data_IF_423463791408
#
_entry.id   IF_423463791408
#
_cell.length_a   1.000
_cell.length_b   1.000
_cell.length_c   1.000
_cell.angle_alpha   90.00
_cell.angle_beta   90.00
_cell.angle_gamma   90.00
#
_symmetry.space_group_name_H-M   'P 1'
#
loop_
_entity.id
_entity.type
_entity.pdbx_description
1 polymer ?
#
# COMPACT_ATOMS: atom_id res chain seq x y z
N UNK A 1 0.25 46.87 -38.65
CA UNK A 1 1.01 46.94 -38.02
C UNK A 1 1.54 45.23 -37.53
N UNK A 2 1.83 44.50 -37.60
CA UNK A 2 3.38 44.08 -38.83
C UNK A 2 3.98 44.03 -37.08
N UNK A 3 4.58 42.49 -36.81
CA UNK A 3 5.11 41.84 -37.68
C UNK A 3 5.48 40.08 -36.54
N UNK A 4 5.15 38.91 -37.58
CA UNK A 4 5.22 37.53 -37.03
C UNK A 4 7.17 37.61 -37.13
N UNK A 5 7.54 36.96 -36.47
CA UNK A 5 8.81 36.00 -36.75
C UNK A 5 8.62 34.74 -37.15
N UNK A 6 9.30 34.43 -38.11
CA UNK A 6 9.74 33.82 -39.47
C UNK A 6 10.03 32.22 -38.52
N UNK A 7 9.92 31.20 -39.48
CA UNK A 7 10.32 29.72 -39.53
C UNK A 7 11.83 29.50 -39.45
N UNK A 8 12.66 28.71 -39.43
CA UNK A 8 13.71 28.28 -39.84
C UNK A 8 13.72 27.57 -40.76
N UNK A 9 15.09 27.17 -41.91
CA UNK A 9 14.86 26.89 -42.93
C UNK A 9 14.92 24.67 -43.07
N UNK A 10 14.52 24.47 -44.19
CA UNK A 10 14.82 23.24 -44.17
C UNK A 10 16.44 22.81 -45.21
N UNK A 11 16.73 21.81 -44.62
CA UNK A 11 17.79 21.22 -45.84
C UNK A 11 19.16 20.55 -45.01
N UNK A 12 19.05 19.40 -45.00
CA UNK A 12 20.51 18.29 -45.27
C UNK A 12 20.10 16.85 -45.74
N UNK A 13 19.87 16.99 -46.93
CA UNK A 13 19.97 15.32 -47.28
C UNK A 13 21.23 14.77 -47.20
N UNK A 14 21.37 13.58 -47.14
CA UNK A 14 22.50 12.71 -46.94
C UNK A 14 21.89 11.23 -47.51
N UNK A 15 22.01 11.11 -48.47
CA UNK A 15 21.49 9.58 -49.31
C UNK A 15 22.41 8.39 -48.75
N UNK A 16 21.92 7.47 -48.69
CA UNK A 16 22.32 6.12 -49.20
C UNK A 16 21.22 5.16 -49.14
N UNK A 17 20.19 4.80 -50.04
CA UNK A 17 19.60 3.90 -50.39
C UNK A 17 20.43 2.58 -50.72
N UNK A 18 20.91 1.51 -50.21
CA UNK A 18 21.06 0.39 -50.87
C UNK A 18 19.83 -0.29 -50.58
N UNK A 19 19.61 -1.30 -51.75
CA UNK A 19 18.33 -1.88 -51.95
C UNK A 19 18.91 -3.22 -51.38
N UNK A 20 18.07 -3.89 -50.17
CA UNK A 20 18.08 -5.69 -49.90
C UNK A 20 17.17 -6.09 -50.62
N UNK A 21 17.86 -6.99 -51.37
CA UNK A 21 17.34 -8.00 -52.67
C UNK A 21 16.26 -8.63 -51.44
N UNK A 22 15.38 -8.81 -52.08
CA UNK A 22 14.21 -10.09 -51.14
C UNK A 22 14.59 -10.90 -52.10
N UNK A 23 15.21 -12.30 -51.82
CA UNK A 23 15.31 -13.67 -52.19
C UNK A 23 15.97 -14.54 -51.52
N UNK A 24 15.18 -15.17 -50.19
CA UNK A 24 15.09 -16.09 -49.71
C UNK A 24 14.21 -16.79 -49.82
N UNK A 25 14.25 -18.36 -50.76
CA UNK A 25 13.29 -19.14 -50.66
C UNK A 25 12.64 -19.64 -49.42
N UNK A 26 11.09 -20.34 -49.87
CA UNK A 26 10.65 -21.04 -48.87
C UNK A 26 10.70 -22.09 -49.41
N UNK A 27 11.59 -22.80 -48.23
CA UNK A 27 11.95 -24.12 -48.13
C UNK A 27 10.40 -24.60 -47.22
N UNK A 28 9.60 -25.01 -47.65
CA UNK A 28 8.55 -25.72 -47.01
C UNK A 28 9.81 -27.03 -45.94
N UNK A 29 9.15 -26.99 -45.04
CA UNK A 29 9.93 -27.98 -43.84
C UNK A 29 8.84 -29.13 -43.74
N UNK A 30 9.46 -30.31 -43.99
CA UNK A 30 8.02 -30.91 -44.10
C UNK A 30 7.34 -31.60 -42.70
N UNK A 31 6.03 -31.35 -42.94
CA UNK A 31 5.19 -31.71 -41.72
C UNK A 31 5.26 -33.19 -41.62
N UNK A 32 6.44 -33.64 -40.62
CA UNK A 32 6.55 -34.78 -39.90
C UNK A 32 5.24 -34.66 -38.69
N UNK A 33 4.37 -36.05 -39.09
CA UNK A 33 3.33 -36.30 -37.77
C UNK A 33 3.76 -36.00 -36.34
N UNK A 34 3.37 -35.45 -35.40
CA UNK A 34 4.12 -35.98 -33.77
C UNK A 34 3.91 -37.86 -33.60
N UNK A 35 5.33 -38.01 -34.02
CA UNK A 35 5.42 -39.27 -33.12
C UNK A 35 5.10 -39.60 -32.00
N UNK A 36 4.67 -40.89 -31.50
CA UNK A 36 4.02 -41.21 -30.42
C UNK A 36 4.77 -40.19 -29.16
N UNK A 37 4.82 -39.53 -28.30
CA UNK A 37 5.19 -39.03 -27.04
C UNK A 37 4.29 -40.23 -26.27
N UNK A 38 5.45 -40.98 -26.18
CA UNK A 38 5.53 -41.79 -25.68
C UNK A 38 4.62 -42.07 -23.94
N UNK A 39 3.98 -41.80 -23.29
CA UNK A 39 3.30 -41.44 -21.92
C UNK A 39 4.44 -41.86 -21.07
N UNK A 40 4.83 -40.51 -20.77
CA UNK A 40 5.82 -40.81 -19.47
C UNK A 40 5.11 -41.24 -18.20
N UNK A 41 6.13 -42.42 -17.54
CA UNK A 41 5.50 -43.40 -16.76
C UNK A 41 4.68 -42.28 -15.58
N UNK A 42 3.60 -42.30 -15.18
CA UNK A 42 3.27 -41.22 -13.98
C UNK A 42 3.70 -41.88 -13.13
N UNK A 43 3.56 -40.44 -12.29
CA UNK A 43 4.25 -40.60 -11.27
C UNK A 43 4.48 -41.82 -10.25
N UNK A 44 5.28 -42.21 -9.35
CA UNK A 44 5.05 -43.21 -8.37
C UNK A 44 4.23 -42.53 -7.54
N UNK A 45 3.45 -43.69 -6.99
CA UNK A 45 2.39 -43.45 -5.52
C UNK A 45 2.91 -42.14 -4.80
N UNK A 46 2.56 -41.56 -4.90
CA UNK A 46 3.04 -40.51 -3.62
C UNK A 46 2.59 -41.26 -2.33
N UNK A 47 3.71 -41.55 -1.97
CA UNK A 47 4.33 -41.84 -0.39
C UNK A 47 3.41 -40.53 0.49
N UNK A 48 2.50 -41.36 1.54
CA UNK A 48 1.85 -40.25 2.31
C UNK A 48 2.99 -40.05 3.46
N UNK A 49 3.07 -38.91 3.60
CA UNK A 49 4.26 -38.41 4.09
C UNK A 49 3.65 -38.72 5.44
N UNK A 50 5.12 -39.90 6.38
CA UNK A 50 4.62 -39.23 7.96
C UNK A 50 4.78 -37.83 8.36
N UNK A 51 4.11 -37.98 9.48
CA UNK A 51 4.42 -36.49 10.31
C UNK A 51 5.66 -35.79 10.32
N UNK A 52 6.49 -36.61 10.42
CA UNK A 52 7.98 -36.72 10.70
C UNK A 52 8.38 -36.09 9.25
N UNK A 53 8.32 -36.73 8.32
CA UNK A 53 8.82 -36.18 6.75
C UNK A 53 8.22 -34.87 6.32
N UNK A 54 6.99 -34.21 6.79
CA UNK A 54 6.70 -32.95 6.52
C UNK A 54 7.57 -31.69 6.84
N UNK A 55 8.29 -31.63 7.69
CA UNK A 55 9.56 -30.95 7.94
C UNK A 55 10.94 -30.89 7.39
N UNK A 56 11.07 -29.51 6.96
CA UNK A 56 12.77 -29.50 5.92
C UNK A 56 12.34 -30.57 4.05
N UNK A 57 11.18 -31.11 4.25
CA UNK A 57 11.10 -31.79 2.21
C UNK A 57 9.90 -30.62 2.02
N UNK A 58 10.79 -30.37 0.69
CA UNK A 58 10.45 -29.93 -0.33
C UNK A 58 9.08 -30.14 -1.20
N UNK A 59 7.80 -29.67 -0.79
CA UNK A 59 6.42 -30.07 -1.04
C UNK A 59 6.33 -29.36 -2.21
N UNK A 60 5.85 -29.40 -3.70
CA UNK A 60 5.72 -28.70 -4.74
C UNK A 60 4.21 -27.92 -3.92
N UNK A 61 4.11 -26.25 -4.27
CA UNK A 61 3.08 -25.81 -3.92
C UNK A 61 1.37 -26.22 -4.69
N UNK A 62 0.75 -26.30 -4.11
CA UNK A 62 -0.57 -26.90 -3.99
C UNK A 62 -1.09 -26.05 -5.38
N UNK A 63 -0.54 -24.96 -6.25
CA UNK A 63 -1.07 -25.00 -7.39
C UNK A 63 -0.21 -24.54 -8.16
N UNK A 64 1.31 -25.14 -7.67
CA UNK A 64 2.60 -25.28 -9.14
C UNK A 64 2.25 -25.33 -9.97
N UNK A 65 1.58 -26.95 -9.99
CA UNK A 65 1.27 -27.88 -11.26
C UNK A 65 0.15 -26.61 -12.20
N UNK A 66 -0.73 -26.09 -11.64
CA UNK A 66 -1.65 -25.15 -12.43
C UNK A 66 -1.54 -24.41 -12.98
N UNK A 67 0.02 -23.78 -12.18
CA UNK A 67 0.54 -22.53 -12.64
C UNK A 67 1.38 -22.68 -13.76
N UNK A 68 2.06 -24.03 -14.17
CA UNK A 68 3.32 -24.14 -15.20
C UNK A 68 2.67 -24.52 -16.32
N UNK A 69 0.94 -25.21 -15.87
CA UNK A 69 0.47 -25.35 -17.10
C UNK A 69 -0.40 -24.26 -17.70
N UNK A 70 -0.54 -23.03 -17.02
CA UNK A 70 -1.59 -22.35 -17.43
C UNK A 70 -2.67 -22.10 -17.42
N UNK A 71 -3.21 -23.31 -16.23
CA UNK A 71 -4.24 -23.26 -15.90
C UNK A 71 -4.99 -22.87 -14.72
N UNK A 72 -4.19 -22.61 -13.92
CA UNK A 72 -4.67 -21.90 -12.59
C UNK A 72 -5.42 -20.82 -12.89
N UNK A 73 -6.44 -20.11 -12.68
CA UNK A 73 -7.43 -19.43 -12.97
C UNK A 73 -7.22 -18.22 -11.89
N UNK A 74 -7.11 -17.38 -11.51
CA UNK A 74 -6.83 -16.12 -10.83
C UNK A 74 -8.78 -15.41 -11.02
N UNK A 75 -8.69 -14.71 -10.22
CA UNK A 75 -10.15 -14.25 -9.87
C UNK A 75 -11.16 -13.44 -11.32
N UNK A 76 -10.15 -12.90 -11.90
CA UNK A 76 -10.37 -12.38 -13.37
C UNK A 76 -10.73 -13.78 -14.17
N UNK A 77 -10.48 -14.37 -14.15
CA UNK A 77 -10.71 -16.03 -15.19
C UNK A 77 -11.97 -17.14 -14.16
N UNK A 78 -12.16 -16.51 -13.45
CA UNK A 78 -13.51 -17.24 -12.57
C UNK A 78 -14.65 -16.94 -13.49
N UNK A 79 -15.39 -17.96 -13.95
CA UNK A 79 -16.21 -17.94 -14.28
C UNK A 79 -17.49 -16.79 -13.87
N UNK A 80 -18.54 -15.86 -14.66
CA UNK A 80 -18.79 -15.42 -14.26
C UNK A 80 -20.53 -15.77 -14.03
N UNK A 81 -20.56 -15.94 -12.99
CA UNK A 81 -22.28 -16.64 -12.43
C UNK A 81 -23.73 -16.17 -13.34
N UNK A 82 -24.25 -16.54 -13.88
CA UNK A 82 -25.10 -15.66 -14.69
C UNK A 82 -25.99 -14.62 -14.39
N UNK A 83 -26.32 -13.57 -15.33
CA UNK A 83 -26.84 -12.34 -14.59
C UNK A 83 -26.09 -11.32 -13.94
N UNK A 84 -24.31 -11.47 -14.00
CA UNK A 84 -23.56 -11.10 -13.26
C UNK A 84 -23.26 -9.86 -14.04
N UNK A 85 -23.36 -8.39 -13.16
CA UNK A 85 -23.21 -7.37 -13.50
C UNK A 85 -21.52 -6.65 -13.46
N UNK A 86 -21.40 -5.19 -13.89
CA UNK A 86 -20.19 -4.82 -13.58
C UNK A 86 -20.68 -3.55 -12.57
N UNK A 87 -19.66 -2.84 -12.03
CA UNK A 87 -19.66 -1.77 -11.17
C UNK A 87 -17.87 -0.89 -11.91
N UNK A 88 -18.14 0.20 -11.95
CA UNK A 88 -16.90 0.95 -12.34
C UNK A 88 -17.45 2.66 -11.25
N UNK A 89 -15.88 2.84 -10.44
CA UNK A 89 -15.81 3.87 -9.72
C UNK A 89 -16.41 5.51 -10.33
N UNK A 90 -17.24 6.24 -9.77
CA UNK A 90 -17.03 7.60 -9.62
C UNK A 90 -16.16 8.10 -8.88
N UNK A 91 -15.26 9.37 -9.55
CA UNK A 91 -14.26 9.65 -9.14
C UNK A 91 -14.18 10.72 -9.05
N UNK A 92 -13.46 11.67 -7.99
CA UNK A 92 -13.70 13.20 -7.82
C UNK A 92 -12.20 13.63 -8.34
N UNK A 93 -12.70 14.46 -9.46
CA UNK A 93 -11.41 15.18 -10.18
C UNK A 93 -10.35 16.38 -9.57
N UNK A 94 -11.10 16.40 -8.43
CA UNK A 94 -10.40 17.50 -7.53
C UNK A 94 -9.49 16.75 -6.33
N UNK A 95 -8.49 17.66 -5.60
CA UNK A 95 -7.60 16.93 -4.52
C UNK A 95 -8.60 17.21 -3.19
N UNK A 96 -8.91 18.38 -3.24
CA UNK A 96 -9.79 18.52 -1.78
C UNK A 96 -10.66 19.45 -2.22
N UNK A 97 -12.38 19.83 -1.51
CA UNK A 97 -13.40 20.25 -1.73
C UNK A 97 -14.33 19.78 -0.94
N UNK A 98 -15.82 20.33 -0.88
CA UNK A 98 -17.33 20.14 -0.51
C UNK A 98 -17.66 19.50 -1.32
N UNK A 99 -18.10 18.19 -1.36
CA UNK A 99 -19.29 17.67 -2.38
C UNK A 99 -20.52 18.30 -2.03
N UNK A 100 -21.26 19.15 -2.71
CA UNK A 100 -22.20 19.39 -2.57
C UNK A 100 -23.63 18.28 -3.05
N UNK A 101 -23.53 17.97 -4.04
CA UNK A 101 -23.98 16.74 -5.20
C UNK A 101 -23.63 16.05 -6.15
N UNK A 102 -24.16 15.06 -6.22
CA UNK A 102 -24.08 13.76 -7.38
C UNK A 102 -25.13 14.01 -8.35
N UNK A 103 -25.09 14.39 -9.37
CA UNK A 103 -26.05 14.23 -10.48
C UNK A 103 -25.90 13.03 -11.38
N UNK A 104 -26.26 11.95 -11.19
CA UNK A 104 -26.33 10.50 -12.24
C UNK A 104 -27.70 10.51 -13.23
N UNK A 105 -28.33 11.48 -13.55
CA UNK A 105 -29.35 11.25 -14.45
C UNK A 105 -29.26 10.75 -15.58
N UNK A 106 -28.13 11.43 -15.94
CA UNK A 106 -27.44 11.14 -17.56
C UNK A 106 -26.73 9.48 -17.43
N UNK A 107 -26.29 9.34 -16.83
CA UNK A 107 -25.92 8.09 -16.41
C UNK A 107 -26.66 7.23 -16.20
N UNK A 108 -27.86 6.72 -15.37
CA UNK A 108 -29.26 6.56 -15.81
C UNK A 108 -29.74 6.17 -17.20
N UNK A 109 -29.82 7.17 -17.83
CA UNK A 109 -30.32 7.25 -18.88
C UNK A 109 -30.03 6.74 -19.62
N UNK A 110 -28.33 5.87 -19.62
CA UNK A 110 -27.89 4.85 -20.69
C UNK A 110 -28.12 3.08 -20.63
N UNK A 111 -28.16 2.94 -21.67
CA UNK A 111 -28.48 1.52 -22.01
C UNK A 111 -27.62 0.62 -21.56
N UNK A 112 -28.16 -0.75 -20.51
CA UNK A 112 -27.27 -1.26 -19.80
C UNK A 112 -26.83 -0.87 -18.21
N UNK A 113 -26.95 0.65 -18.18
CA UNK A 113 -26.72 0.92 -16.50
C UNK A 113 -28.13 0.54 -16.02
N UNK A 114 -27.94 -0.51 -14.44
CA UNK A 114 -28.89 -0.81 -13.61
C UNK A 114 -29.15 -0.23 -12.53
N UNK A 115 -27.75 0.55 -11.93
CA UNK A 115 -27.67 1.21 -10.60
C UNK A 115 -26.71 2.30 -10.36
N UNK A 116 -27.30 3.70 -9.53
CA UNK A 116 -25.63 3.87 -9.07
C UNK A 116 -25.70 3.54 -7.31
N UNK A 117 -24.64 3.25 -7.04
CA UNK A 117 -24.29 3.09 -5.92
C UNK A 117 -24.01 4.54 -4.75
N UNK A 118 -24.05 4.74 -3.75
CA UNK A 118 -23.74 5.77 -3.07
C UNK A 118 -23.56 5.32 -1.65
N UNK A 119 -23.04 6.77 -0.86
CA UNK A 119 -22.90 6.34 0.88
C UNK A 119 -24.33 6.14 1.20
N UNK A 120 -25.75 6.44 0.74
CA UNK A 120 -26.61 6.66 1.29
C UNK A 120 -27.42 4.80 1.11
N UNK A 121 -26.85 4.28 0.79
CA UNK A 121 -26.90 2.44 0.28
C UNK A 121 -25.74 1.57 0.89
N UNK A 122 -25.11 2.56 2.16
CA UNK A 122 -24.41 1.22 2.82
C UNK A 122 -25.44 1.19 4.17
N UNK A 123 -25.67 0.08 4.20
CA UNK A 123 -26.79 -0.31 5.72
C UNK A 123 -26.17 -0.36 6.83
N UNK A 124 -24.81 -0.77 6.85
CA UNK A 124 -23.82 -0.44 8.47
C UNK A 124 -22.81 0.21 8.39
N UNK A 125 -21.85 0.18 8.62
CA UNK A 125 -20.33 0.98 8.87
C UNK A 125 -20.04 1.63 7.72
N UNK A 126 -19.88 3.49 7.35
CA UNK A 126 -19.66 3.53 6.32
C UNK A 126 -18.28 3.79 6.05
N UNK A 127 -17.46 3.66 7.12
CA UNK A 127 -16.22 3.67 7.34
C UNK A 127 -15.52 2.08 7.79
N UNK A 128 -13.86 2.72 6.66
CA UNK A 128 -13.30 1.08 7.12
C UNK A 128 -12.12 1.87 7.77
N UNK A 129 -11.40 0.90 9.30
CA UNK A 129 -11.04 0.73 9.52
C UNK A 129 -9.83 -0.22 9.95
N UNK A 130 -8.54 0.23 9.38
CA UNK A 130 -7.39 -0.97 9.77
C UNK A 130 -6.91 -0.60 11.08
N UNK A 131 -6.13 0.30 11.30
CA UNK A 131 -5.72 1.08 13.02
C UNK A 131 -7.17 2.27 13.55
N UNK A 132 -6.97 2.97 12.38
CA UNK A 132 -7.48 4.14 12.73
C UNK A 132 -9.13 4.04 11.80
N UNK A 133 -10.10 4.28 12.42
CA UNK A 133 -11.22 4.68 11.77
C UNK A 133 -11.62 5.75 10.74
N UNK A 134 -11.07 6.11 9.90
CA UNK A 134 -10.90 7.64 9.34
C UNK A 134 -10.88 7.13 7.87
N UNK A 135 -11.38 6.02 7.36
CA UNK A 135 -11.38 6.06 5.05
C UNK A 135 -12.77 5.74 5.12
N UNK A 136 -13.29 6.61 4.74
CA UNK A 136 -14.50 6.40 3.91
C UNK A 136 -14.72 5.54 3.03
N UNK A 137 -15.99 4.68 2.82
CA UNK A 137 -15.85 3.54 1.47
C UNK A 137 -17.01 4.45 0.68
N UNK A 138 -16.90 5.63 0.62
CA UNK A 138 -16.98 6.95 -0.25
C UNK A 138 -17.19 7.90 0.53
N UNK A 139 -16.96 8.99 0.04
CA UNK A 139 -16.95 10.66 -0.10
C UNK A 139 -18.00 10.99 -0.06
N UNK A 140 -18.38 11.62 1.31
CA UNK A 140 -19.87 12.12 1.58
C UNK A 140 -19.94 13.85 1.26
N UNK A 141 -19.06 14.06 2.09
CA UNK A 141 -18.96 15.95 2.97
C UNK A 141 -18.14 16.73 1.96
N UNK A 142 -16.82 15.46 2.03
CA UNK A 142 -15.43 16.51 1.36
C UNK A 142 -14.93 15.73 0.92
N UNK A 143 -14.88 16.04 -0.53
CA UNK A 143 -13.35 15.10 -1.40
C UNK A 143 -11.57 15.49 -0.75
N UNK A 144 -11.35 14.40 -1.04
CA UNK A 144 -10.03 14.55 -0.16
C UNK A 144 -8.81 14.45 -1.07
N UNK A 145 -8.97 13.83 -2.05
CA UNK A 145 -7.80 13.47 -3.16
C UNK A 145 -8.57 13.24 -4.31
N UNK A 146 -8.07 13.68 -5.69
CA UNK A 146 -8.14 13.25 -6.89
C UNK A 146 -8.21 11.63 -7.35
N UNK A 147 -9.15 11.58 -7.65
CA UNK A 147 -9.46 9.90 -7.87
C UNK A 147 -10.19 9.14 -6.34
N UNK A 148 -10.67 10.26 -5.17
CA UNK A 148 -11.61 9.50 -4.10
C UNK A 148 -12.71 9.58 -4.90
N UNK A 149 -13.19 7.84 -4.30
CA UNK A 149 -14.11 7.20 -4.78
C UNK A 149 -15.77 8.17 -4.29
N UNK A 150 -16.65 8.51 -4.52
CA UNK A 150 -17.89 9.10 -4.22
C UNK A 150 -18.88 8.33 -4.83
N UNK A 151 -19.11 7.16 -5.44
CA UNK A 151 -20.34 6.63 -5.59
C UNK A 151 -19.51 5.15 -7.11
N UNK A 152 -20.75 4.33 -7.22
CA UNK A 152 -20.26 3.10 -8.49
C UNK A 152 -21.22 3.69 -9.12
N UNK A 153 -21.25 3.28 -9.82
CA UNK A 153 -22.11 2.64 -11.45
C UNK A 153 -22.59 1.34 -11.41
N UNK A 154 -23.41 0.73 -11.89
CA UNK A 154 -23.42 -0.52 -11.98
C UNK A 154 -24.32 -0.63 -13.28
N UNK A 155 -23.71 -1.76 -13.92
CA UNK A 155 -24.13 -2.11 -15.57
C UNK A 155 -24.08 -3.22 -16.20
N UNK A 156 -24.77 -3.80 -17.00
CA UNK A 156 -24.21 -5.40 -18.11
C UNK A 156 -22.94 -5.37 -18.07
N UNK A 157 -22.10 -4.25 -18.73
CA UNK A 157 -20.54 -4.74 -19.17
C UNK A 157 -19.86 -3.58 -18.43
N UNK A 158 -18.39 -4.06 -18.36
CA UNK A 158 -17.85 -3.12 -18.24
C UNK A 158 -17.40 -2.08 -18.51
N UNK A 159 -17.61 -1.89 -20.30
CA UNK A 159 -17.27 -0.87 -20.89
C UNK A 159 -18.83 -0.06 -20.72
N UNK A 160 -20.04 0.00 -20.42
CA UNK A 160 -21.19 0.35 -19.85
C UNK A 160 -21.09 0.77 -18.85
N UNK A 161 -20.37 0.27 -17.98
CA UNK A 161 -19.95 0.38 -16.71
C UNK A 161 -18.95 2.04 -16.11
N UNK A 162 -17.70 1.99 -16.86
CA UNK A 162 -16.95 2.91 -16.91
C UNK A 162 -17.46 4.26 -18.24
N UNK A 163 -17.72 3.98 -18.86
CA UNK A 163 -19.14 4.94 -19.80
C UNK A 163 -19.61 5.82 -18.60
N UNK A 164 -20.63 5.50 -18.27
CA UNK A 164 -21.83 6.13 -17.48
C UNK A 164 -21.01 6.54 -16.76
N UNK A 165 -19.90 6.10 -15.66
CA UNK A 165 -19.19 6.57 -14.43
C UNK A 165 -18.80 8.17 -14.74
N UNK A 166 -18.44 8.45 -16.21
CA UNK A 166 -17.89 9.55 -16.64
C UNK A 166 -18.80 10.79 -16.61
N UNK A 167 -20.02 10.40 -17.32
CA UNK A 167 -21.23 11.06 -17.43
C UNK A 167 -21.64 11.64 -16.02
N UNK A 168 -21.55 11.00 -14.87
CA UNK A 168 -21.67 11.32 -13.52
C UNK A 168 -21.35 13.02 -13.22
N UNK A 169 -21.99 14.04 -13.02
CA UNK A 169 -21.86 15.60 -12.77
C UNK A 169 -21.91 15.64 -11.02
N UNK A 170 -20.19 16.01 -10.68
CA UNK A 170 -20.24 16.30 -9.40
C UNK A 170 -20.08 17.57 -9.01
N UNK A 171 -20.90 18.04 -8.09
CA UNK A 171 -21.06 19.69 -7.73
C UNK A 171 -19.92 19.50 -6.18
N UNK A 172 -18.64 20.09 -6.89
CA UNK A 172 -17.82 19.92 -5.49
C UNK A 172 -17.11 21.78 -5.52
N UNK A 173 -18.01 22.51 -4.79
CA UNK A 173 -16.52 23.78 -4.45
C UNK A 173 -15.31 23.19 -3.96
N UNK A 174 -14.03 23.52 -4.78
CA UNK A 174 -13.10 23.76 -4.49
C UNK A 174 -12.30 24.09 -2.94
N UNK A 175 -11.52 23.87 -2.02
CA UNK A 175 -10.95 23.69 -1.05
C UNK A 175 -9.23 24.46 -1.30
N UNK A 176 -8.52 24.48 -0.82
CA UNK A 176 -7.04 24.73 -0.31
C UNK A 176 -6.61 23.12 -0.14
N UNK A 177 -5.65 22.51 -0.93
CA UNK A 177 -5.06 21.41 -1.31
C UNK A 177 -3.46 21.05 -0.31
N UNK A 178 -2.95 20.87 0.11
CA UNK A 178 -2.25 19.89 0.96
C UNK A 178 -1.66 18.62 -0.03
N UNK A 179 -0.23 19.28 -0.58
CA UNK A 179 -0.47 18.32 -1.69
C UNK A 179 1.47 17.75 -1.37
N UNK A 180 1.99 18.34 -0.34
CA UNK A 180 3.82 18.31 -0.10
C UNK A 180 3.73 17.60 1.65
N UNK A 181 4.90 17.06 1.84
CA UNK A 181 5.36 17.28 2.52
C UNK A 181 5.37 18.10 3.98
N UNK A 182 6.18 19.47 2.67
CA UNK A 182 6.26 20.71 3.18
C UNK A 182 5.07 21.92 3.56
N UNK A 183 4.13 21.51 2.60
CA UNK A 183 2.79 22.08 3.31
C UNK A 183 2.38 21.04 4.35
N UNK A 184 2.83 20.04 4.90
CA UNK A 184 1.77 19.08 5.59
C UNK A 184 2.65 19.75 6.98
N UNK A 185 3.95 20.09 6.83
CA UNK A 185 4.65 19.95 7.74
C UNK A 185 4.45 21.67 8.42
N UNK A 186 4.56 22.35 7.61
CA UNK A 186 4.22 24.00 7.79
C UNK A 186 2.83 24.14 7.98
N UNK A 187 1.45 23.43 7.99
CA UNK A 187 0.43 23.40 8.46
C UNK A 187 -0.32 22.68 9.67
N UNK A 188 0.97 21.80 9.98
CA UNK A 188 1.08 20.91 11.17
C UNK A 188 -0.51 19.85 10.82
N UNK A 189 -0.32 19.41 9.85
CA UNK A 189 -1.57 18.55 8.95
C UNK A 189 -1.41 17.05 9.26
N UNK A 190 -1.48 16.16 10.41
CA UNK A 190 -0.94 14.67 10.37
C UNK A 190 -2.15 13.88 10.60
N UNK A 191 -2.03 12.68 10.06
CA UNK A 191 -2.75 11.30 9.95
C UNK A 191 -2.62 10.56 11.99
N UNK A 192 -1.28 10.90 12.09
CA UNK A 192 -0.86 10.41 13.22
C UNK A 192 -0.02 11.24 14.19
N UNK A 193 -0.44 11.22 15.60
CA UNK A 193 0.88 11.91 16.36
C UNK A 193 2.43 11.65 16.14
N UNK A 194 3.26 12.58 16.24
CA UNK A 194 4.60 12.30 16.20
C UNK A 194 4.82 11.70 16.63
N UNK A 195 5.76 10.49 16.59
CA UNK A 195 6.84 9.59 17.39
C UNK A 195 7.97 10.00 17.45
N UNK A 196 8.46 10.12 18.98
CA UNK A 196 10.36 10.72 18.95
C UNK A 196 10.60 9.01 20.04
N UNK A 197 12.07 9.10 19.27
CA UNK A 197 12.56 7.75 19.66
C UNK A 197 14.35 8.52 20.11
N UNK A 198 14.42 8.44 21.69
CA UNK A 198 15.65 9.11 21.55
C UNK A 198 16.58 8.49 23.02
N UNK A 199 18.24 8.72 22.95
CA UNK A 199 18.69 8.04 23.63
C UNK A 199 20.22 8.80 23.21
N UNK A 200 20.37 9.08 24.95
CA UNK A 200 21.44 9.72 25.35
C UNK A 200 21.53 11.34 25.44
N UNK A 201 22.51 11.92 24.81
CA UNK A 201 22.46 13.36 24.88
C UNK A 201 22.72 13.93 23.72
N UNK A 202 21.91 13.74 22.31
CA UNK A 202 22.09 14.21 21.18
C UNK A 202 22.36 15.50 20.85
N UNK A 203 22.07 16.41 21.33
CA UNK A 203 22.10 17.60 21.43
C UNK A 203 23.79 18.41 22.00
N UNK A 204 23.91 17.61 22.92
CA UNK A 204 25.13 17.68 23.85
C UNK A 204 26.36 17.04 22.98
N UNK A 205 26.71 16.12 22.51
CA UNK A 205 26.79 15.38 21.42
C UNK A 205 27.22 16.23 20.31
N UNK A 206 26.30 16.43 19.88
CA UNK A 206 26.54 17.66 18.41
C UNK A 206 27.20 19.07 18.88
N UNK A 207 26.74 19.09 20.27
CA UNK A 207 27.74 20.84 20.65
C UNK A 207 29.11 20.31 20.49
N UNK A 208 29.52 19.35 20.59
CA UNK A 208 30.76 19.03 21.36
C UNK A 208 31.75 18.21 19.83
N UNK A 209 31.23 17.54 19.20
CA UNK A 209 31.96 17.12 18.46
C UNK A 209 32.38 17.65 16.74
N UNK A 210 33.39 17.06 16.64
CA UNK A 210 34.64 17.67 15.96
C UNK A 210 34.40 17.91 14.93
N UNK A 211 33.73 17.64 13.91
CA UNK A 211 33.31 17.42 12.37
C UNK A 211 31.35 17.58 13.12
N UNK A 212 30.76 18.61 12.19
CA UNK A 212 29.19 18.75 12.24
C UNK A 212 28.54 18.86 11.15
N UNK A 213 27.42 17.99 10.21
CA UNK A 213 26.81 18.16 9.25
C UNK A 213 25.29 17.90 8.95
N UNK A 214 24.91 18.75 8.50
CA UNK A 214 23.56 19.28 8.38
C UNK A 214 23.26 19.15 6.85
N UNK A 215 22.03 18.01 7.03
CA UNK A 215 21.70 17.56 4.76
C UNK A 215 19.73 17.46 5.15
N UNK A 216 19.13 17.64 3.48
CA UNK A 216 18.17 17.51 3.84
C UNK A 216 18.15 16.49 2.23
N UNK A 217 17.49 15.22 2.45
CA UNK A 217 17.43 14.37 0.96
C UNK A 217 15.32 13.71 0.86
N UNK A 218 15.36 13.65 0.19
CA UNK A 218 14.13 12.95 -0.07
C UNK A 218 13.91 11.86 -0.99
N UNK A 219 13.07 10.30 -0.72
CA UNK A 219 12.92 9.55 -1.53
C UNK A 219 11.44 9.44 -1.96
N UNK A 220 11.18 9.19 -3.06
CA UNK A 220 9.79 9.44 -3.41
C UNK A 220 8.96 8.04 -3.28
N UNK A 221 7.45 8.22 -3.71
CA UNK A 221 6.72 6.53 -4.06
C UNK A 221 7.17 5.92 -4.63
N UNK A 222 6.45 4.63 -4.84
CA UNK A 222 6.41 3.55 -5.29
C UNK A 222 5.34 2.82 -5.79
N UNK A 223 5.00 2.60 -6.88
CA UNK A 223 3.66 1.91 -7.76
C UNK A 223 3.80 0.73 -7.05
N UNK A 224 3.11 -0.41 -7.10
CA UNK A 224 2.89 -1.67 -6.66
C UNK A 224 3.45 -2.22 -7.99
N UNK A 225 2.71 -1.99 -9.01
CA UNK A 225 2.74 -2.67 -10.59
C UNK A 225 1.95 -4.23 -10.42
N UNK A 226 1.65 -4.93 -9.22
CA UNK A 226 0.90 -6.03 -9.68
C UNK A 226 0.57 -6.92 -10.80
N UNK A 227 0.63 -7.67 -11.48
CA UNK A 227 0.06 -7.82 -12.80
C UNK A 227 -0.95 -8.14 -13.00
N UNK A 228 -1.93 -8.70 -12.09
CA UNK A 228 -2.90 -8.87 -11.95
C UNK A 228 -3.65 -7.50 -11.08
N UNK A 229 -4.69 -6.64 -11.60
CA UNK A 229 -5.03 -5.39 -11.06
C UNK A 229 -6.20 -5.85 -9.54
N UNK A 230 -6.53 -4.76 -9.39
CA UNK A 230 -7.33 -4.65 -8.27
C UNK A 230 -8.56 -5.64 -8.58
N UNK A 231 -9.42 -6.33 -8.13
CA UNK A 231 -10.16 -7.19 -8.54
C UNK A 231 -11.01 -7.70 -7.35
N UNK A 232 -12.43 -7.75 -7.21
CA UNK A 232 -13.49 -8.59 -6.42
C UNK A 232 -14.70 -8.85 -7.05
N UNK A 233 -14.70 -9.95 -6.87
CA UNK A 233 -16.47 -10.51 -7.79
C UNK A 233 -17.65 -10.96 -6.33
N UNK A 234 -18.29 -10.24 -6.04
CA UNK A 234 -19.28 -10.48 -4.84
C UNK A 234 -20.51 -11.02 -5.76
N UNK A 235 -20.82 -12.45 -4.85
CA UNK A 235 -22.07 -13.08 -5.29
C UNK A 235 -22.96 -13.35 -3.73
N UNK A 236 -24.17 -12.64 -4.06
CA UNK A 236 -25.31 -12.62 -2.69
C UNK A 236 -25.95 -14.47 -2.83
N UNK A 237 -26.01 -14.69 -1.62
CA UNK A 237 -26.40 -16.40 -1.88
C UNK A 237 -27.70 -16.10 -0.90
N UNK A 238 -28.36 -17.40 -0.60
CA UNK A 238 -29.47 -17.44 0.63
C UNK A 238 -28.83 -17.05 1.91
N UNK A 239 -29.97 -16.65 2.33
CA UNK A 239 -30.30 -16.41 4.14
C UNK A 239 -29.15 -14.97 4.08
N UNK A 240 -28.96 -13.77 3.37
CA UNK A 240 -27.97 -13.05 3.68
C UNK A 240 -26.47 -13.61 3.75
N UNK A 241 -26.43 -14.80 3.40
CA UNK A 241 -24.79 -15.38 2.82
C UNK A 241 -24.36 -14.79 1.72
N UNK A 242 -22.65 -14.42 1.35
CA UNK A 242 -22.27 -13.67 0.69
C UNK A 242 -20.83 -14.46 0.30
N UNK A 243 -21.14 -14.74 -0.87
CA UNK A 243 -19.39 -15.24 -0.95
C UNK A 243 -18.82 -14.06 -1.96
N UNK A 244 -17.17 -14.05 -1.87
CA UNK A 244 -16.61 -12.86 -2.22
C UNK A 244 -15.44 -13.10 -2.58
N UNK A 245 -15.12 -13.22 -4.08
CA UNK A 245 -13.92 -13.56 -4.49
C UNK A 245 -13.16 -12.12 -4.73
N UNK A 246 -11.68 -12.66 -4.33
CA UNK A 246 -10.76 -11.02 -4.17
C UNK A 246 -9.83 -11.30 -4.24
N UNK A 247 -9.11 -11.00 -4.76
CA UNK A 247 -7.28 -10.65 -4.75
C UNK A 247 -6.83 -9.92 -3.74
N UNK A 248 -6.49 -10.24 -2.67
CA UNK A 248 -6.47 -9.50 -1.45
C UNK A 248 -4.96 -10.61 -1.27
N UNK A 249 -4.33 -10.10 -0.18
CA UNK A 249 -3.28 -10.55 0.98
C UNK A 249 -4.21 -10.75 2.43
N UNK A 250 -5.24 -10.83 2.58
CA UNK A 250 -5.68 -10.79 3.65
C UNK A 250 -7.44 -11.01 3.59
N UNK A 251 -7.45 -12.14 3.53
CA UNK A 251 -8.75 -12.63 3.48
C UNK A 251 -9.83 -12.39 4.43
N UNK A 252 -9.41 -12.42 5.90
CA UNK A 252 -10.09 -12.18 7.30
C UNK A 252 -10.42 -10.67 7.09
N UNK A 253 -9.43 -10.10 6.86
CA UNK A 253 -9.72 -8.30 7.06
C UNK A 253 -11.28 -7.88 6.02
N UNK A 254 -10.99 -8.56 4.97
CA UNK A 254 -12.00 -8.26 3.53
C UNK A 254 -13.25 -8.79 4.45
N UNK A 255 -13.14 -10.03 4.74
CA UNK A 255 -14.45 -10.63 5.45
C UNK A 255 -15.24 -9.80 6.68
N UNK A 256 -14.42 -8.92 7.25
CA UNK A 256 -14.60 -7.85 8.61
C UNK A 256 -15.51 -6.79 8.44
N UNK A 257 -14.54 -6.01 7.13
CA UNK A 257 -14.87 -5.32 6.49
C UNK A 257 -16.36 -4.81 5.98
N UNK A 258 -16.32 -5.86 4.51
CA UNK A 258 -17.88 -6.51 4.37
C UNK A 258 -18.64 -6.67 4.73
N UNK A 259 -18.73 -7.18 5.73
CA UNK A 259 -19.59 -7.82 7.08
C UNK A 259 -20.06 -6.60 7.82
N UNK A 260 -19.07 -5.68 8.08
CA UNK A 260 -19.06 -3.98 8.62
C UNK A 260 -19.92 -3.16 7.81
N UNK A 261 -19.84 -3.43 6.61
CA UNK A 261 -20.36 -2.37 5.76
C UNK A 261 -21.69 -2.86 5.14
N UNK A 262 -22.03 -3.96 5.24
CA UNK A 262 -23.43 -4.65 4.82
C UNK A 262 -24.39 -4.76 6.31
N UNK A 263 -23.90 -4.54 7.78
CA UNK A 263 -24.36 -4.43 8.52
C UNK A 263 -25.00 -6.01 9.09
N UNK A 264 -24.38 -7.03 8.84
CA UNK A 264 -24.25 -8.37 9.59
C UNK A 264 -22.91 -8.62 10.12
N UNK A 265 -23.23 -10.42 10.36
CA UNK A 265 -22.54 -11.12 10.93
C UNK A 265 -21.26 -11.43 10.28
N UNK A 266 -20.01 -12.07 10.89
CA UNK A 266 -18.71 -12.07 9.66
C UNK A 266 -18.86 -13.21 9.33
N UNK A 267 -19.60 -14.47 10.02
CA UNK A 267 -19.56 -15.48 9.39
C UNK A 267 -20.59 -15.79 8.07
N UNK A 268 -21.56 -15.04 7.76
CA UNK A 268 -21.96 -14.50 6.67
C UNK A 268 -21.34 -14.10 5.46
N UNK A 269 -20.08 -13.93 5.69
CA UNK A 269 -19.01 -13.48 4.69
C UNK A 269 -18.64 -14.49 4.62
N UNK A 270 -18.26 -15.39 3.52
CA UNK A 270 -16.87 -16.25 2.96
C UNK A 270 -16.30 -15.53 1.65
N UNK A 271 -15.03 -14.65 2.10
CA UNK A 271 -14.13 -14.59 1.28
C UNK A 271 -13.08 -15.63 0.82
N UNK A 272 -12.75 -15.76 -0.60
CA UNK A 272 -11.86 -16.79 -1.26
C UNK A 272 -10.75 -15.86 -2.08
N UNK A 273 -9.51 -16.65 -1.66
CA UNK A 273 -8.28 -15.70 -2.83
C UNK A 273 -7.48 -17.21 -3.00
N UNK A 274 -7.77 -17.95 -4.07
CA UNK A 274 -7.17 -19.14 -3.99
C UNK A 274 -5.61 -18.85 -4.32
N UNK A 275 -5.78 -17.71 -5.22
CA UNK A 275 -3.98 -17.59 -6.08
C UNK A 275 -4.49 -15.99 -6.14
N UNK A 276 -3.23 -15.29 -5.96
CA UNK A 276 -2.96 -13.92 -6.21
C UNK A 276 -1.53 -13.39 -7.15
N UNK A 277 -2.18 -12.60 -8.27
CA UNK A 277 -1.10 -12.35 -9.47
C UNK A 277 -0.06 -11.37 -9.28
N UNK A 278 0.49 -11.45 -7.85
CA UNK A 278 1.23 -10.09 -7.22
C UNK A 278 0.26 -9.08 -6.34
N UNK A 279 0.91 -8.57 -5.13
CA UNK A 279 0.30 -8.37 -4.15
C UNK A 279 1.13 -6.96 -3.59
N UNK A 280 2.49 -7.59 -3.12
CA UNK A 280 3.57 -6.84 -2.50
C UNK A 280 3.57 -5.45 -1.40
N UNK A 281 2.40 -5.73 -0.66
CA UNK A 281 1.39 -4.89 0.36
C UNK A 281 0.37 -3.94 -0.37
N UNK A 282 0.58 -3.84 -1.77
CA UNK A 282 -0.70 -3.12 -1.96
C UNK A 282 -1.90 -3.87 -2.43
N UNK A 283 -2.24 -4.82 -1.66
CA UNK A 283 -3.45 -6.31 -1.26
C UNK A 283 -3.88 -6.45 -0.26
N UNK A 284 -2.78 -5.74 0.54
CA UNK A 284 -3.16 -6.14 1.97
C UNK A 284 -4.47 -5.24 2.52
N UNK A 285 -4.54 -4.05 3.16
CA UNK A 285 -5.76 -3.30 2.86
C UNK A 285 -6.36 -2.64 1.88
N UNK A 286 -6.09 -2.03 0.66
CA UNK A 286 -6.40 -1.54 -0.41
C UNK A 286 -7.80 -2.26 -1.62
N UNK A 287 -7.09 -4.00 -1.35
CA UNK A 287 -8.03 -4.78 -2.18
C UNK A 287 -9.77 -4.80 -1.21
N UNK A 288 -9.88 -4.32 -0.10
CA UNK A 288 -11.10 -4.47 0.97
C UNK A 288 -11.98 -3.78 0.25
N UNK A 289 -11.42 -2.59 -0.10
CA UNK A 289 -12.36 -1.48 -0.89
C UNK A 289 -13.21 -1.90 -1.99
N UNK A 290 -12.32 -2.88 -3.20
CA UNK A 290 -12.79 -3.31 -4.43
C UNK A 290 -13.74 -4.59 -3.56
N UNK A 291 -13.76 -5.16 -2.44
CA UNK A 291 -14.67 -6.59 -1.90
C UNK A 291 -15.95 -5.59 -1.60
N UNK A 292 -15.30 -4.44 -0.81
CA UNK A 292 -16.89 -3.52 -0.08
C UNK A 292 -17.97 -3.09 -0.88
N UNK A 293 -17.23 -2.19 -2.17
CA UNK A 293 -17.55 -2.08 -3.21
C UNK A 293 -18.52 -3.17 -4.08
N UNK A 294 -18.77 -3.92 -4.36
CA UNK A 294 -18.87 -4.90 -5.50
C UNK A 294 -19.54 -5.33 -4.12
N UNK A 295 -19.88 -5.60 -3.44
CA UNK A 295 -20.64 -6.25 -1.91
C UNK A 295 -22.20 -5.45 -2.44
N UNK A 296 -21.62 -3.99 -1.81
CA UNK A 296 -22.67 -3.17 -1.77
C UNK A 296 -23.66 -2.92 -3.26
N UNK A 297 -23.07 -2.62 -3.87
CA UNK A 297 -23.77 -2.89 -5.05
C UNK A 297 -24.47 -4.19 -5.73
N UNK A 298 -24.26 -5.17 -5.40
CA UNK A 298 -24.89 -6.63 -5.49
C UNK A 298 -25.72 -6.89 -4.26
N UNK A 299 -25.87 -5.98 -3.51
CA UNK A 299 -26.69 -5.85 -2.44
C UNK A 299 -27.90 -4.91 -2.89
N UNK A 300 -27.99 -3.93 -3.64
CA UNK A 300 -28.17 -3.00 -4.26
C UNK A 300 -29.25 -3.33 -5.42
N UNK A 301 -28.48 -3.85 -5.83
CA UNK A 301 -29.01 -4.81 -7.62
C UNK A 301 -29.34 -6.13 -7.35
N UNK A 302 -28.97 -6.90 -6.17
CA UNK A 302 -29.91 -8.50 -6.18
C UNK A 302 -29.11 -9.14 -7.06
N UNK A 303 -27.77 -8.74 -7.53
CA UNK A 303 -27.36 -9.94 -8.51
C UNK A 303 -25.98 -10.18 -7.96
N UNK A 304 -25.12 -10.51 -8.91
CA UNK A 304 -23.77 -11.13 -8.53
C UNK A 304 -22.83 -9.57 -9.00
N UNK A 305 -21.75 -9.18 -8.64
CA UNK A 305 -21.34 -7.69 -8.99
C UNK A 305 -20.10 -7.95 -8.95
N UNK A 306 -19.48 -8.03 -10.41
CA UNK A 306 -17.63 -7.97 -10.78
C UNK A 306 -17.17 -6.65 -10.86
N UNK A 307 -16.54 -6.17 -9.90
CA UNK A 307 -15.55 -4.69 -10.00
C UNK A 307 -14.19 -4.97 -10.19
N UNK A 308 -13.65 -4.74 -10.98
CA UNK A 308 -12.30 -4.74 -11.42
C UNK A 308 -11.68 -2.91 -12.18
N UNK A 309 -10.67 -2.15 -11.23
CA UNK A 309 -10.17 -1.41 -11.52
C UNK A 309 -9.17 -1.61 -13.33
N UNK A 310 -8.99 -0.86 -14.44
CA UNK A 310 -8.01 -0.67 -14.75
C UNK A 310 -6.62 0.10 -14.27
N UNK A 311 -6.01 0.09 -14.86
CA UNK A 311 -4.42 0.72 -14.49
C UNK A 311 -4.71 1.64 -13.69
N UNK A 312 -5.06 2.80 -14.64
CA UNK A 312 -5.30 4.43 -15.03
C UNK A 312 -6.03 4.72 -13.44
N UNK A 313 -7.02 3.95 -13.09
CA UNK A 313 -8.45 3.87 -12.11
C UNK A 313 -7.07 3.26 -10.61
N UNK A 314 -6.66 2.45 -10.73
CA UNK A 314 -5.56 1.56 -9.97
C UNK A 314 -4.72 2.39 -9.58
N UNK A 315 -3.72 3.48 -10.22
CA UNK A 315 -2.89 4.17 -9.85
C UNK A 315 -3.25 5.45 -9.37
N UNK A 316 -5.01 5.82 -9.75
CA UNK A 316 -5.08 7.16 -8.74
C UNK A 316 -5.60 6.67 -7.52
N UNK A 317 -6.53 5.53 -7.31
CA UNK A 317 -7.21 5.28 -6.31
C UNK A 317 -6.32 4.73 -5.26
N UNK A 318 -5.66 3.68 -5.38
CA UNK A 318 -5.02 2.79 -4.61
C UNK A 318 -3.17 3.65 -4.18
N UNK A 319 -3.54 3.33 -2.73
CA UNK A 319 -2.21 3.60 -1.91
C UNK A 319 -0.86 2.88 -2.71
N UNK A 320 0.29 4.23 -2.61
CA UNK A 320 1.57 3.78 -2.53
C UNK A 320 2.63 3.47 -1.77
N UNK A 321 4.02 3.41 -2.23
CA UNK A 321 5.20 3.20 -0.67
C UNK A 321 5.07 4.85 -0.61
N UNK A 322 4.74 5.13 0.77
CA UNK A 322 5.24 5.96 1.28
C UNK A 322 6.50 6.89 0.94
N UNK A 323 6.27 8.39 0.48
CA UNK A 323 7.43 9.15 0.19
C UNK A 323 7.93 9.73 1.13
N UNK A 324 8.83 9.43 1.48
CA UNK A 324 9.70 10.35 2.69
C UNK A 324 10.90 11.28 2.31
N UNK A 325 10.95 12.68 3.24
CA UNK A 325 11.78 13.53 3.32
C UNK A 325 12.54 13.36 5.04
N UNK A 326 13.44 13.54 4.70
CA UNK A 326 14.68 13.60 5.76
C UNK A 326 15.08 14.60 6.16
N UNK A 327 15.75 15.73 6.89
CA UNK A 327 16.41 16.33 7.80
C UNK A 327 17.28 15.43 8.78
N UNK A 328 18.89 16.01 8.70
CA UNK A 328 19.45 15.34 9.80
C UNK A 328 20.42 16.18 10.10
N UNK A 329 21.32 16.46 11.05
CA UNK A 329 22.29 16.92 11.63
C UNK A 329 22.87 15.77 12.76
N UNK A 330 24.48 15.69 11.98
CA UNK A 330 25.67 14.79 12.50
C UNK A 330 26.27 14.95 12.79
N UNK A 331 26.88 14.53 13.96
CA UNK A 331 28.52 14.74 14.34
C UNK A 331 29.24 13.43 14.23
N UNK A 332 30.25 13.68 14.44
CA UNK A 332 31.17 12.66 13.68
C UNK A 332 32.96 13.04 13.88
N UNK A 333 33.93 12.09 14.31
CA UNK A 333 35.09 12.43 14.56
C UNK A 333 35.66 12.64 13.08
N UNK A 334 37.19 12.98 13.54
CA UNK A 334 37.84 12.88 12.30
C UNK A 334 38.20 11.18 11.61
N UNK A 335 37.91 10.24 12.00
CA UNK A 335 37.97 8.93 11.75
C UNK A 335 36.44 8.80 10.78
N UNK A 336 35.65 9.00 11.04
CA UNK A 336 34.27 9.41 10.59
C UNK A 336 33.25 8.47 11.25
N UNK A 337 33.47 8.42 12.71
CA UNK A 337 32.63 7.60 13.47
C UNK A 337 31.46 8.68 14.05
N UNK A 338 30.39 8.24 14.34
CA UNK A 338 29.42 9.03 14.59
C UNK A 338 29.26 9.61 15.93
N UNK A 339 29.28 10.70 16.72
CA UNK A 339 29.02 10.86 17.88
C UNK A 339 27.68 11.53 18.26
N UNK A 340 26.79 11.65 17.65
CA UNK A 340 25.57 12.11 17.81
C UNK A 340 24.33 12.72 16.84
N UNK A 341 23.42 12.21 16.63
CA UNK A 341 22.91 12.43 15.50
C UNK A 341 21.32 12.37 15.66
N UNK A 342 20.76 13.96 15.08
CA UNK A 342 19.19 13.89 15.10
C UNK A 342 18.89 14.05 13.26
N UNK A 343 17.54 13.21 13.77
CA UNK A 343 17.00 12.90 12.13
C UNK A 343 15.46 12.99 12.43
N UNK A 344 15.05 13.55 11.65
CA UNK A 344 13.47 14.14 11.32
C UNK A 344 13.31 13.01 9.66
N UNK A 345 12.16 11.87 10.40
CA UNK A 345 11.32 11.59 9.15
C UNK A 345 10.11 12.09 8.98
N UNK A 346 10.27 12.62 7.74
CA UNK A 346 8.89 13.00 7.22
C UNK A 346 8.17 11.85 6.53
N UNK A 347 6.91 11.56 6.77
CA UNK A 347 6.56 10.63 5.81
C UNK A 347 5.09 11.27 5.53
N UNK A 348 5.09 11.36 3.66
CA UNK A 348 3.88 11.38 3.67
C UNK A 348 2.77 10.50 3.18
N UNK A 349 1.75 10.13 3.86
CA UNK A 349 1.08 9.49 4.27
C UNK A 349 -0.80 9.26 3.50
N UNK A 350 -1.04 9.99 2.55
CA UNK A 350 -2.25 10.31 2.27
C UNK A 350 -3.30 10.74 2.95
N UNK A 351 -4.27 10.68 2.78
CA UNK A 351 -5.59 11.24 3.11
C UNK A 351 -6.20 10.65 4.78
N UNK A 352 -5.46 9.64 4.73
CA UNK A 352 -6.12 8.80 5.82
C UNK A 352 -4.85 8.05 6.50
N UNK A 353 -5.01 7.66 8.11
CA UNK A 353 -4.07 6.50 8.33
C UNK A 353 -3.38 5.25 7.76
N UNK A 354 -4.45 4.69 7.27
CA UNK A 354 -4.17 2.89 6.95
C UNK A 354 -3.36 2.28 7.69
N UNK A 355 -2.30 2.18 6.83
CA UNK A 355 -0.85 1.40 7.64
C UNK A 355 0.21 2.47 7.59
N UNK A 356 -0.10 3.83 7.64
CA UNK A 356 1.32 4.57 7.75
C UNK A 356 1.40 4.27 9.08
N UNK A 357 1.12 4.00 10.52
CA UNK A 357 1.66 3.85 11.89
C UNK A 357 2.30 2.93 11.52
N UNK A 358 2.23 1.63 11.42
CA UNK A 358 3.25 0.61 11.60
C UNK A 358 4.70 0.73 10.24
N UNK A 359 3.99 1.37 8.70
CA UNK A 359 5.47 1.74 8.05
C UNK A 359 6.33 2.60 8.70
N UNK A 360 5.78 3.57 9.34
CA UNK A 360 7.09 4.54 9.72
C UNK A 360 7.30 4.09 11.16
N UNK A 361 6.82 3.42 11.81
CA UNK A 361 7.09 3.21 13.15
C UNK A 361 8.67 1.94 12.52
N UNK A 362 8.36 1.22 11.72
CA UNK A 362 9.36 0.13 11.32
C UNK A 362 10.26 0.93 10.32
N UNK A 363 10.03 2.43 9.98
CA UNK A 363 11.22 2.82 9.44
C UNK A 363 12.01 3.82 10.98
N UNK A 364 11.46 4.24 11.71
CA UNK A 364 12.24 4.50 12.32
C UNK A 364 13.28 3.62 13.91
N UNK A 365 12.10 2.24 13.38
CA UNK A 365 13.19 0.90 14.12
C UNK A 365 14.44 0.38 13.21
N UNK A 366 14.09 0.59 11.81
CA UNK A 366 15.25 0.56 10.53
C UNK A 366 16.21 1.60 10.58
N UNK A 367 16.25 2.89 11.28
CA UNK A 367 17.17 4.11 11.06
C UNK A 367 18.44 4.04 11.46
N UNK A 368 18.98 2.64 12.29
CA UNK A 368 20.05 2.55 12.71
C UNK A 368 20.62 1.30 11.86
N UNK A 369 20.00 0.91 11.11
CA UNK A 369 20.58 -0.79 10.34
C UNK A 369 21.52 -1.82 11.33
N UNK A 370 22.57 -1.81 10.62
CA UNK A 370 23.17 -2.15 11.81
C UNK A 370 24.53 -1.44 12.61
N UNK A 371 24.26 -0.10 12.77
CA UNK A 371 25.14 0.91 12.95
C UNK A 371 24.89 1.26 14.23
N UNK A 372 25.85 1.25 15.28
CA UNK A 372 25.65 2.07 17.00
C UNK A 372 25.27 3.51 16.60
N UNK A 373 24.48 3.58 17.36
CA UNK A 373 23.83 5.03 17.58
C UNK A 373 23.79 5.18 19.16
N UNK A 374 24.84 6.08 19.53
CA UNK A 374 25.40 6.36 21.01
C UNK A 374 24.33 7.47 21.43
N UNK A 375 24.36 8.33 20.96
CA UNK A 375 23.58 9.76 20.87
C UNK A 375 22.79 10.32 20.03
N UNK A 376 21.08 9.86 20.23
CA UNK A 376 20.12 10.02 18.94
C UNK A 376 19.09 10.64 19.51
N UNK A 377 18.14 11.15 18.38
CA UNK A 377 17.02 12.41 18.94
C UNK A 377 16.52 11.42 17.24
N UNK A 378 15.50 10.78 17.13
CA UNK A 378 14.58 10.27 15.78
C UNK A 378 13.29 10.65 15.87
N UNK A 379 12.89 11.74 14.95
CA UNK A 379 11.64 12.43 15.08
C UNK A 379 10.91 11.58 13.62
N UNK A 380 9.48 10.88 14.00
CA UNK A 380 8.55 10.72 12.72
C UNK A 380 7.19 10.96 13.05
N UNK A 381 7.21 12.10 11.37
CA UNK A 381 5.95 12.62 11.60
C UNK A 381 5.41 12.25 10.59
N UNK A 382 4.02 11.82 10.56
CA UNK A 382 3.24 11.14 9.79
C UNK A 382 2.13 12.14 9.01
N UNK A 383 2.87 12.65 7.98
CA UNK A 383 2.01 14.04 7.30
C UNK A 383 0.72 13.84 6.76
N UNK A 384 -0.31 14.79 7.00
CA UNK A 384 -1.77 14.29 6.49
C UNK A 384 -1.66 14.77 5.39
N UNK A 385 -1.88 14.80 3.88
CA UNK A 385 -1.83 15.43 2.53
C UNK A 385 -3.67 14.85 1.80
N UNK A 386 -3.37 16.00 0.23
CA UNK A 386 -4.79 15.49 -0.36
C UNK A 386 -4.19 14.63 -1.40
N UNK A 387 -3.58 13.16 -1.13
CA UNK A 387 -3.75 12.71 -1.81
C UNK A 387 -4.13 11.21 -1.50
N UNK A 388 -4.03 10.05 -2.20
CA UNK A 388 -4.60 8.97 -1.87
C UNK A 388 -4.14 8.09 -0.39
N UNK A 389 -4.44 7.33 0.60
CA UNK A 389 -4.03 6.62 1.17
C UNK A 389 -2.79 6.25 1.38
N UNK A 390 -1.65 6.45 1.41
CA UNK A 390 -0.36 5.68 0.95
C UNK A 390 -0.32 4.09 2.04
N UNK A 391 0.08 2.90 1.52
CA UNK A 391 0.21 1.71 1.92
C UNK A 391 1.09 0.75 2.48
N UNK A 392 0.85 -0.22 2.73
CA UNK A 392 2.32 -0.88 2.89
C UNK A 392 2.88 -1.55 1.49
N UNK A 393 4.24 -1.27 1.48
CA UNK A 393 4.78 -1.61 -0.07
C UNK A 393 5.78 -2.34 0.53
N UNK A 394 6.34 -3.35 -0.66
CA UNK A 394 7.88 -4.81 0.06
C UNK A 394 8.47 -3.85 0.90
N UNK A 395 8.69 -4.38 1.83
CA UNK A 395 10.33 -3.73 3.30
C UNK A 395 8.96 -2.97 4.02
N UNK A 396 8.41 -2.78 3.93
CA UNK A 396 7.09 -1.65 4.80
C UNK A 396 7.99 -0.63 5.97
N UNK A 397 8.69 0.02 5.31
CA UNK A 397 9.19 1.21 6.26
C UNK A 397 10.59 0.99 6.24
N UNK A 398 11.01 -0.31 6.20
CA UNK A 398 12.76 -0.83 6.83
C UNK A 398 13.25 -0.01 5.64
N UNK A 399 13.35 -0.07 4.24
CA UNK A 399 13.98 0.70 3.03
C UNK A 399 14.06 2.09 3.33
N UNK A 400 12.78 2.77 4.08
CA UNK A 400 13.12 4.00 4.28
C UNK A 400 13.81 4.45 5.15
N UNK A 401 13.81 3.32 6.20
CA UNK A 401 15.17 3.66 7.44
C UNK A 401 16.03 3.08 7.19
N UNK A 402 16.50 2.23 6.71
CA UNK A 402 17.89 1.93 6.21
C UNK A 402 18.44 3.33 5.33
N UNK A 403 17.95 3.63 4.12
CA UNK A 403 18.39 4.61 3.06
C UNK A 403 18.73 5.70 4.16
N UNK A 404 18.78 6.14 4.96
CA UNK A 404 18.54 7.30 5.85
C UNK A 404 19.39 7.46 6.42
N UNK A 405 20.15 6.35 7.06
CA UNK A 405 21.45 6.47 7.98
C UNK A 405 22.47 5.97 6.63
N UNK A 406 22.22 5.20 5.49
CA UNK A 406 23.26 4.86 4.38
C UNK A 406 23.44 6.01 3.74
N UNK A 407 22.80 7.09 3.49
CA UNK A 407 23.04 8.31 2.86
C UNK A 407 23.67 8.70 3.89
N UNK A 408 23.55 9.64 4.88
CA UNK A 408 24.42 9.90 6.25
C UNK A 408 25.82 9.67 6.21
N UNK A 409 25.71 8.36 5.83
CA UNK A 409 27.09 7.39 6.26
C UNK A 409 28.46 7.92 5.06
N UNK A 410 27.23 7.87 4.01
CA UNK A 410 28.01 8.33 2.64
C UNK A 410 28.26 9.99 2.67
N UNK A 411 27.69 10.50 3.28
CA UNK A 411 27.77 11.91 2.99
C UNK A 411 28.98 12.33 3.94
N UNK A 412 29.27 11.43 5.20
CA UNK A 412 30.32 11.53 6.01
C UNK A 412 31.59 11.51 5.39
N UNK A 413 31.27 10.68 4.56
CA UNK A 413 32.72 10.03 3.80
C UNK A 413 33.10 10.87 2.61
N UNK A 414 32.15 11.51 2.18
CA UNK A 414 32.71 12.29 1.20
C UNK A 414 33.04 13.67 1.64
N UNK A 415 32.57 14.11 2.88
CA UNK A 415 33.18 15.03 3.42
C UNK A 415 34.78 15.11 4.07
N UNK A 416 34.88 13.99 4.47
CA UNK A 416 36.32 13.37 5.13
C UNK A 416 37.23 12.99 3.63
N UNK A 417 36.49 12.85 2.67
CA UNK A 417 37.65 12.18 1.53
C UNK A 417 37.81 10.76 1.60
N UNK A 418 36.80 9.88 2.86
CA UNK A 418 37.11 8.43 2.67
C UNK A 418 36.57 7.67 2.47
N UNK A 419 37.15 6.58 2.06
CA UNK A 419 36.41 5.17 1.78
C UNK A 419 35.03 5.57 2.33
N UNK A 420 33.23 5.04 1.43
CA UNK A 420 32.41 4.82 2.29
C UNK A 420 31.82 3.75 2.94
N UNK A 421 32.62 2.35 2.65
CA UNK A 421 33.00 1.18 3.01
C UNK A 421 34.03 1.60 4.54
N UNK A 422 34.77 1.78 4.59
CA UNK A 422 35.32 1.94 5.74
C UNK A 422 34.92 3.19 6.96
N UNK A 423 34.18 3.92 6.61
CA UNK A 423 33.72 4.93 7.63
C UNK A 423 32.18 3.77 7.99
N UNK A 424 31.65 3.31 6.99
CA UNK A 424 30.47 2.40 7.71
C UNK A 424 31.22 0.89 8.65
N UNK A 425 32.19 0.63 8.13
CA UNK A 425 32.91 -0.03 9.09
C UNK A 425 33.35 -0.31 10.19
N UNK A 426 33.59 1.09 10.45
CA UNK A 426 33.70 1.64 11.89
C UNK A 426 32.49 2.74 12.58
N UNK A 427 31.43 1.94 12.19
CA UNK A 427 29.76 2.63 12.63
C UNK A 427 29.41 1.08 12.77
N UNK A 428 29.71 0.22 12.70
CA UNK A 428 28.97 -1.40 13.06
C UNK A 428 28.91 -1.54 14.26
N UNK A 429 27.71 -2.06 14.83
CA UNK A 429 28.08 -2.77 16.31
C UNK A 429 29.03 -3.58 16.18
N UNK A 430 30.27 -3.54 17.23
CA UNK A 430 31.30 -4.40 17.41
C UNK A 430 31.40 -5.64 18.32
N UNK A 431 30.08 -6.29 18.75
CA UNK A 431 29.97 -7.32 19.28
C UNK A 431 29.80 -6.78 20.93
N UNK A 432 30.51 -5.82 21.36
CA UNK A 432 30.36 -5.46 22.91
C UNK A 432 29.24 -4.79 23.07
N UNK A 433 28.60 -5.57 24.75
CA UNK A 433 27.88 -4.72 25.07
C UNK A 433 27.70 -3.17 25.17
N UNK A 434 26.40 -2.20 24.74
CA UNK A 434 27.31 -1.39 25.41
C UNK A 434 27.48 -1.20 26.85
N UNK A 435 28.48 0.23 27.07
CA UNK A 435 29.18 0.36 28.11
C UNK A 435 27.93 0.66 29.19
N UNK A 436 27.79 -0.31 30.42
CA UNK A 436 26.74 0.24 31.93
C UNK A 436 26.62 1.76 31.45
N UNK A 437 27.14 2.94 31.51
CA UNK A 437 26.64 3.81 31.01
C UNK A 437 25.53 4.39 30.15
N UNK A 438 25.65 3.78 29.30
CA UNK A 438 24.85 3.86 27.83
C UNK A 438 23.96 2.79 27.74
N UNK A 439 22.35 2.45 28.37
CA UNK A 439 21.64 1.34 28.28
C UNK A 439 21.60 0.79 26.99
N UNK A 440 22.25 -0.06 26.35
CA UNK A 440 21.77 -0.78 24.94
C UNK A 440 20.89 -1.36 24.78
N UNK A 441 19.84 -1.38 24.21
CA UNK A 441 18.76 -2.41 23.37
C UNK A 441 19.94 -3.50 22.59
N UNK A 442 19.94 -4.31 23.20
CA UNK A 442 20.61 -5.42 22.10
C UNK A 442 19.64 -6.65 21.97
N UNK A 443 19.35 -6.41 21.07
CA UNK A 443 19.00 -7.94 20.66
C UNK A 443 19.39 -9.01 20.71
N UNK A 444 18.89 -10.10 22.37
CA UNK A 444 19.28 -11.44 22.05
C UNK A 444 19.83 -11.82 23.48
N UNK A 445 20.07 -11.07 24.49
CA UNK A 445 19.96 -11.52 26.08
C UNK A 445 19.25 -10.82 26.80
N UNK A 446 18.39 -11.61 27.78
CA UNK A 446 17.48 -11.43 29.01
C UNK A 446 18.58 -10.43 29.71
N UNK A 447 18.65 -9.28 29.62
CA UNK A 447 19.08 -8.92 31.01
C UNK A 447 18.94 -9.04 31.85
N UNK A 448 19.16 -9.21 33.25
CA UNK A 448 18.08 -9.24 34.70
C UNK A 448 17.78 -8.01 34.72
N UNK A 449 16.45 -7.98 35.61
CA UNK A 449 15.17 -6.82 35.95
C UNK A 449 16.39 -5.59 37.02
N UNK A 450 17.09 -4.89 35.55
CA UNK A 450 17.28 -3.33 36.21
C UNK A 450 16.11 -2.36 36.22
N UNK A 451 15.69 -1.68 37.27
CA UNK A 451 14.58 -0.30 37.30
C UNK A 451 15.18 0.75 36.43
N UNK A 452 14.27 0.49 35.59
CA UNK A 452 13.95 1.59 34.60
C UNK A 452 12.80 1.92 34.97
N UNK A 453 12.79 3.62 35.23
CA UNK A 453 11.35 4.01 35.52
C UNK A 453 10.49 3.97 34.01
N UNK A 454 9.39 3.83 33.88
CA UNK A 454 8.64 3.79 33.21
C UNK A 454 8.76 4.81 32.26
N UNK A 455 8.55 4.67 30.79
CA UNK A 455 8.67 6.11 30.31
C UNK A 455 6.76 6.68 30.61
N UNK A 456 7.19 7.97 31.13
CA UNK A 456 6.21 8.51 31.53
C UNK A 456 5.28 9.28 30.34
N UNK A 457 3.94 9.05 29.99
CA UNK A 457 3.65 9.21 28.72
C UNK A 457 3.58 10.75 28.79
N UNK A 458 3.47 11.53 27.53
CA UNK A 458 2.78 13.21 27.84
C UNK A 458 1.72 13.49 28.04
N UNK A 459 1.40 14.25 29.02
CA UNK A 459 0.20 14.66 29.69
C UNK A 459 -0.87 14.54 28.63
N UNK A 460 -1.83 14.10 28.25
CA UNK A 460 -3.09 14.10 27.54
C UNK A 460 -3.59 12.80 27.13
N UNK A 461 -2.67 11.79 27.16
CA UNK A 461 -3.33 10.76 26.00
C UNK A 461 -3.85 9.58 27.14
N UNK A 462 -5.99 9.77 27.07
CA UNK A 462 -6.20 8.72 27.73
C UNK A 462 -5.88 7.26 27.47
N UNK A 463 -5.59 6.44 28.22
CA UNK A 463 -5.20 4.97 27.54
C UNK A 463 -6.75 4.02 27.11
N UNK A 464 -6.56 3.73 25.87
CA UNK A 464 -7.65 2.63 25.92
C UNK A 464 -8.32 1.68 26.35
N UNK A 465 -9.05 1.58 26.67
CA UNK A 465 -10.10 0.89 27.25
C UNK A 465 -9.35 -0.40 26.56
N UNK A 466 -8.67 -1.37 27.45
CA UNK A 466 -9.15 -3.21 27.13
C UNK A 466 -10.37 -3.36 28.16
N UNK A 467 -11.20 -4.65 26.52
CA UNK A 467 -12.44 -4.93 27.43
C UNK A 467 -11.66 -6.08 27.96
N UNK A 468 -12.02 -6.06 29.14
CA UNK A 468 -11.99 -7.48 30.02
C UNK A 468 -13.48 -8.10 29.70
N UNK A 469 -12.81 -9.89 29.69
CA UNK A 469 -14.55 -10.63 29.62
C UNK A 469 -14.99 -10.88 30.75
N UNK A 470 -16.30 -9.89 31.50
CA UNK A 470 -16.77 -10.92 32.40
C UNK A 470 -18.34 -9.89 31.69
N UNK A 471 -19.26 -10.62 32.13
CA UNK A 471 -20.58 -10.49 32.03
C UNK A 471 -21.62 -11.85 31.72
N UNK A 472 -21.52 -12.81 32.57
CA UNK A 472 -22.69 -13.78 32.15
C UNK A 472 -23.87 -12.73 33.23
N UNK A 473 -25.10 -12.49 32.59
CA UNK A 473 -26.06 -11.98 33.38
C UNK A 473 -27.24 -12.77 33.18
N UNK A 474 -28.00 -13.26 34.01
CA UNK A 474 -28.97 -14.26 33.89
C UNK A 474 -30.03 -13.62 33.56
N UNK A 475 -30.87 -14.34 32.92
CA UNK A 475 -32.43 -13.69 32.48
C UNK A 475 -33.07 -14.39 34.04
N UNK A 476 -33.98 -13.84 34.38
CA UNK A 476 -35.53 -13.86 35.15
C UNK A 476 -36.76 -13.83 33.55
N UNK A 477 -37.19 -15.62 33.79
CA UNK A 477 -38.71 -14.98 33.12
C UNK A 477 -39.53 -14.57 33.73
N UNK A 478 -40.31 -13.45 32.52
CA UNK A 478 -41.71 -13.65 32.67
C UNK A 478 -42.03 -13.34 31.27
#
# INVERSE_FOLDING_TARGET
MSERPASPPSGTAHADDAPVSRDAGSAALPATAPEDVAAMPHAAPAIAPTAEAACGTPHPHESAHAQVQGLAPYVDDLPEPRGTLHAAPILSPVAHGTLRGIDATAALALAGVRAVVTAADIPGDPVLATFVHDEPIFATDVVQHVGQVVGLIVADTVQAARHAARQVQLDIAPLPAILTIEQAMAAQSFVLPTVTVARGDAAGALARTPHRLRGRFAVGGQEHFYLEGQIALAVPGEQRQWHIHSSTQHPGEVQHWVAHALGIASHRVTVECRRMGGGFGGKETQAGHMAVWAALAALKTKAPVKLRLDRDDDFMITGKRHPFAFDYDVGFGDDGRMTGLTLDMMANCGFSADLSGPVCDRAVFHADNAYYLGDVVIRSFRCKTNLQSHTAFRGFGGPQGVIAIETILGDIARVLGQDALDVRMRNLYDGRPPSPAGGGLGWGQTAPASTAAPLTPAPGSSPGQALSPEGRGSHPAT
#
